data_IF_916241507286
#
_entry.id   IF_916241507286
#
_cell.length_a   1.000
_cell.length_b   1.000
_cell.length_c   1.000
_cell.angle_alpha   90.00
_cell.angle_beta   90.00
_cell.angle_gamma   90.00
#
_symmetry.space_group_name_H-M   'P 1'
#
loop_
_entity.id
_entity.type
_entity.pdbx_description
1 polymer ?
#
# COMPACT_ATOMS: atom_id res chain seq x y z
N UNK A 1 18.70 18.24 34.40
CA UNK A 1 17.65 17.74 34.54
C UNK A 1 17.35 18.28 33.21
N UNK A 2 17.44 19.12 32.56
CA UNK A 2 17.39 19.95 30.98
C UNK A 2 17.77 19.40 29.97
N UNK A 3 19.02 19.13 30.06
CA UNK A 3 19.51 18.28 29.40
C UNK A 3 19.03 16.51 29.25
N UNK A 4 18.60 16.07 29.88
CA UNK A 4 17.89 14.56 30.03
C UNK A 4 17.08 14.77 28.91
N UNK A 5 15.85 15.81 29.24
CA UNK A 5 14.48 16.27 28.98
C UNK A 5 14.71 16.78 27.57
N UNK A 6 16.01 17.22 27.16
CA UNK A 6 16.46 17.81 25.32
C UNK A 6 16.41 16.42 24.85
N UNK A 7 16.84 15.73 24.87
CA UNK A 7 17.55 14.36 24.30
C UNK A 7 16.17 13.50 24.18
N UNK A 8 15.11 13.79 24.96
CA UNK A 8 13.96 12.81 25.20
C UNK A 8 12.82 13.43 24.38
N UNK A 9 12.77 14.64 24.32
CA UNK A 9 12.25 15.12 22.98
C UNK A 9 13.22 14.91 21.68
N UNK A 10 13.98 15.01 21.55
CA UNK A 10 15.07 14.66 20.11
C UNK A 10 14.66 13.21 20.28
N UNK A 11 14.80 12.36 20.98
CA UNK A 11 13.96 10.94 21.00
C UNK A 11 12.53 10.69 20.16
N UNK A 12 11.72 11.46 20.92
CA UNK A 12 10.10 11.48 20.38
C UNK A 12 10.26 12.16 18.94
N UNK A 13 11.01 12.81 18.30
CA UNK A 13 10.85 13.32 17.01
C UNK A 13 11.19 12.08 15.98
N UNK A 14 11.71 10.73 16.77
CA UNK A 14 11.73 9.67 15.34
C UNK A 14 10.97 8.62 15.79
N UNK A 15 10.21 9.27 16.14
CA UNK A 15 9.24 7.97 16.21
C UNK A 15 7.91 8.27 14.83
N UNK A 16 8.64 7.72 13.79
CA UNK A 16 7.91 7.06 12.51
C UNK A 16 6.18 6.92 13.14
N UNK A 17 5.24 7.33 12.37
CA UNK A 17 3.90 6.48 12.40
C UNK A 17 3.58 5.39 11.81
N UNK A 18 3.97 4.08 12.11
CA UNK A 18 3.62 3.20 11.41
C UNK A 18 2.04 2.30 11.31
N UNK A 19 1.68 3.18 10.98
CA UNK A 19 -0.18 2.79 10.25
C UNK A 19 -0.12 2.41 8.93
N UNK A 20 -0.77 1.40 8.75
CA UNK A 20 -0.78 0.05 8.07
C UNK A 20 -2.17 0.82 7.65
N UNK A 21 -2.43 1.17 5.96
CA UNK A 21 -3.95 1.19 6.04
C UNK A 21 -4.36 0.40 5.02
N UNK A 22 -5.51 0.06 5.40
CA UNK A 22 -6.55 -1.37 5.01
C UNK A 22 -7.19 -0.34 3.76
N UNK A 23 -7.26 -1.26 2.52
CA UNK A 23 -7.86 -0.74 1.29
C UNK A 23 -9.07 -1.78 1.10
N UNK A 24 -10.39 -1.25 0.88
CA UNK A 24 -11.58 -1.86 0.35
C UNK A 24 -11.85 -2.17 -0.87
N UNK A 25 -12.15 -2.86 -1.59
CA UNK A 25 -12.74 -3.53 -2.74
C UNK A 25 -14.16 -4.24 -2.68
N UNK A 26 -15.39 -3.63 -2.95
CA UNK A 26 -16.40 -4.31 -2.99
C UNK A 26 -16.99 -3.93 -4.45
N UNK A 27 -17.97 -5.55 -4.94
CA UNK A 27 -19.05 -5.27 -6.47
C UNK A 27 -19.85 -4.17 -5.80
N UNK A 28 -20.11 -3.46 -4.64
CA UNK A 28 -20.95 -2.82 -4.53
C UNK A 28 -20.65 -1.36 -4.15
N UNK A 29 -19.47 -1.76 -4.61
CA UNK A 29 -18.61 -0.42 -3.98
C UNK A 29 -18.60 0.96 -4.77
N UNK A 30 -18.05 2.16 -4.63
CA UNK A 30 -17.38 3.54 -4.93
C UNK A 30 -16.27 3.64 -5.46
N UNK A 31 -15.90 4.41 -6.96
CA UNK A 31 -14.92 4.58 -7.06
C UNK A 31 -14.30 5.91 -6.59
N UNK A 32 -15.42 6.45 -6.27
CA UNK A 32 -15.50 7.92 -5.64
C UNK A 32 -15.13 7.94 -3.85
N UNK A 33 -15.31 7.00 -3.75
CA UNK A 33 -15.12 6.09 -2.13
C UNK A 33 -13.21 6.80 -1.93
N UNK A 34 -12.91 6.74 -0.94
CA UNK A 34 -11.69 6.65 -0.29
C UNK A 34 -11.21 5.34 -0.07
N UNK A 35 -11.61 4.17 -0.14
CA UNK A 35 -11.37 2.82 0.11
C UNK A 35 -10.70 2.24 1.43
N UNK A 36 -10.57 2.97 2.02
CA UNK A 36 -10.07 3.42 3.22
C UNK A 36 -10.93 2.51 4.33
N UNK A 37 -12.08 2.48 4.29
CA UNK A 37 -13.45 2.20 5.29
C UNK A 37 -14.03 0.95 4.02
N UNK A 38 -14.48 0.05 5.36
CA UNK A 38 -15.16 -1.03 4.98
C UNK A 38 -16.81 -0.43 4.13
N UNK A 39 -17.23 0.53 5.28
CA UNK A 39 -18.20 1.15 4.55
C UNK A 39 -18.03 2.20 3.13
N UNK A 40 -16.98 2.23 2.85
CA UNK A 40 -16.28 3.41 1.47
C UNK A 40 -15.76 2.51 0.91
N UNK A 41 -15.67 1.06 0.62
CA UNK A 41 -14.48 0.44 -0.71
C UNK A 41 -14.98 1.04 -2.23
N UNK A 42 -13.67 0.66 -2.76
CA UNK A 42 -13.93 0.95 -4.15
C UNK A 42 -14.64 -0.27 -5.09
N UNK A 43 -15.00 0.52 -6.20
CA UNK A 43 -16.18 -0.73 -7.28
C UNK A 43 -14.69 -1.24 -7.53
N UNK A 44 -13.83 -0.89 -8.54
CA UNK A 44 -12.80 -1.76 -9.38
C UNK A 44 -11.52 -1.76 -9.45
N UNK A 45 -10.92 -2.67 -9.72
CA UNK A 45 -9.63 -3.36 -9.78
C UNK A 45 -8.47 -1.88 -10.25
N UNK A 46 -9.11 -1.14 -11.40
CA UNK A 46 -8.34 -0.44 -11.96
C UNK A 46 -8.28 0.73 -11.10
N UNK A 47 -9.57 1.18 -10.50
CA UNK A 47 -9.25 2.56 -9.23
C UNK A 47 -8.57 1.80 -7.88
N UNK A 48 -8.52 0.58 -7.60
CA UNK A 48 -7.32 -0.11 -6.89
C UNK A 48 -5.68 0.13 -7.25
N UNK A 49 -5.60 -0.19 -8.72
CA UNK A 49 -4.42 -0.08 -9.43
C UNK A 49 -3.75 1.36 -9.33
N UNK A 50 -4.97 2.77 -9.12
CA UNK A 50 -4.37 3.78 -9.02
C UNK A 50 -3.71 4.27 -8.37
N UNK A 51 -4.30 3.77 -6.59
CA UNK A 51 -3.12 3.51 -5.56
C UNK A 51 -2.25 2.69 -5.26
N UNK A 52 -1.80 2.28 -5.76
CA UNK A 52 -0.41 0.69 -6.06
C UNK A 52 0.28 1.71 -5.71
N UNK A 53 0.61 2.88 -6.22
CA UNK A 53 1.90 3.61 -5.48
C UNK A 53 2.01 3.86 -4.45
N UNK A 54 0.96 4.45 -3.77
CA UNK A 54 0.62 4.73 -2.74
C UNK A 54 0.68 3.35 -1.47
N UNK A 55 0.17 2.15 -1.78
CA UNK A 55 0.21 1.10 -0.90
C UNK A 55 1.79 0.79 -0.69
N UNK A 56 2.02 0.69 0.24
CA UNK A 56 3.69 -0.20 1.20
C UNK A 56 3.12 -1.24 1.80
N UNK A 57 4.77 -1.50 1.92
CA UNK A 57 4.87 -2.75 3.40
C UNK A 57 3.82 -2.63 4.64
N UNK A 58 3.13 -3.33 4.37
CA UNK A 58 2.08 -3.20 6.14
C UNK A 58 0.71 -2.90 5.63
N UNK A 59 0.40 -2.42 4.69
CA UNK A 59 -0.47 -1.95 4.10
C UNK A 59 -1.36 -3.44 3.79
N UNK A 60 -3.04 -3.68 3.85
CA UNK A 60 -3.68 -4.70 3.07
C UNK A 60 -4.54 -4.24 1.87
N UNK A 61 -4.93 -5.21 0.92
CA UNK A 61 -6.14 -5.24 0.24
C UNK A 61 -7.40 -5.95 0.53
N UNK A 62 -8.07 -5.65 0.88
CA UNK A 62 -9.40 -6.77 1.41
C UNK A 62 -10.33 -6.79 0.31
N UNK A 63 -10.80 -7.96 0.22
CA UNK A 63 -11.97 -8.24 -1.17
C UNK A 63 -12.97 -8.29 -0.50
N UNK A 64 -14.00 -7.72 -0.62
CA UNK A 64 -15.96 -8.12 -0.75
C UNK A 64 -16.33 -8.37 -1.79
N UNK A 65 -16.94 -9.50 -2.34
CA UNK A 65 -17.60 -9.99 -3.84
C UNK A 65 -17.26 -11.39 -4.00
N UNK A 66 -18.09 -11.45 -4.93
CA UNK A 66 -17.99 -13.02 -5.40
C UNK A 66 -16.65 -12.99 -6.82
N UNK A 67 -16.75 -11.99 -7.57
CA UNK A 67 -15.70 -12.15 -8.86
C UNK A 67 -15.35 -10.58 -8.84
N UNK A 68 -14.25 -10.56 -9.82
CA UNK A 68 -13.48 -9.47 -10.39
C UNK A 68 -13.39 -10.09 -11.96
N UNK A 69 -14.01 -9.25 -13.04
CA UNK A 69 -13.79 -10.20 -13.85
C UNK A 69 -13.00 -8.71 -14.94
N UNK A 70 -12.08 -9.42 -16.07
CA UNK A 70 -11.61 -8.28 -17.35
C UNK A 70 -10.44 -7.35 -16.48
N UNK A 71 -9.92 -7.80 -15.36
CA UNK A 71 -9.14 -6.60 -15.15
C UNK A 71 -7.55 -7.36 -14.31
N UNK A 72 -6.26 -6.88 -14.62
CA UNK A 72 -5.10 -7.18 -14.01
C UNK A 72 -4.93 -6.28 -12.96
N UNK A 73 -4.58 -7.05 -11.64
CA UNK A 73 -4.20 -6.40 -10.50
C UNK A 73 -2.83 -6.23 -10.66
N UNK A 74 -2.33 -5.37 -10.77
CA UNK A 74 -0.80 -4.53 -10.82
C UNK A 74 -0.16 -4.37 -9.48
N UNK A 75 0.24 -5.44 -9.42
CA UNK A 75 1.40 -5.44 -7.96
C UNK A 75 3.11 -4.83 -8.20
N UNK A 76 3.11 -4.05 -8.05
CA UNK A 76 4.63 -3.32 -7.77
C UNK A 76 5.33 -3.67 -7.09
N UNK A 77 6.05 -4.57 -6.75
CA UNK A 77 7.04 -4.46 -5.34
C UNK A 77 8.03 -3.56 -4.76
N UNK A 78 7.52 -2.51 -4.24
CA UNK A 78 8.42 -1.12 -4.01
C UNK A 78 9.91 -1.73 -3.35
N UNK A 79 10.35 -2.43 -4.01
CA UNK A 79 12.02 -3.00 -3.43
C UNK A 79 12.68 -1.58 -3.30
N UNK A 80 13.10 -1.10 -2.12
CA UNK A 80 14.55 -0.11 -2.05
C UNK A 80 15.61 0.01 -2.43
N UNK A 81 15.79 -1.94 -2.73
CA UNK A 81 16.60 -2.32 -3.42
C UNK A 81 16.66 -1.93 -5.50
N UNK A 82 17.46 -1.39 -5.64
CA UNK A 82 17.44 -0.93 -7.19
C UNK A 82 17.17 -2.72 -7.71
N UNK A 83 16.43 -3.27 -8.38
CA UNK A 83 16.20 -4.46 -9.42
C UNK A 83 17.66 -4.56 -10.23
N UNK A 84 18.81 -5.15 -9.56
CA UNK A 84 19.98 -5.19 -10.37
C UNK A 84 19.44 -6.85 -11.07
N UNK A 85 19.46 -6.25 -12.68
CA UNK A 85 19.26 -8.09 -13.51
C UNK A 85 20.21 -8.55 -13.51
N UNK A 86 20.46 -9.86 -12.39
CA UNK A 86 21.41 -10.56 -12.97
C UNK A 86 21.34 -11.07 -14.68
N UNK A 87 22.90 -11.10 -14.33
CA UNK A 87 23.18 -11.38 -16.43
C UNK A 87 22.22 -12.27 -17.12
N UNK A 88 21.76 -11.89 -18.10
CA UNK A 88 21.38 -13.02 -18.80
C UNK A 88 21.98 -13.58 -19.44
N UNK A 89 21.42 -14.94 -19.54
CA UNK A 89 22.19 -16.26 -19.63
C UNK A 89 22.12 -16.45 -21.24
N UNK A 90 23.98 -16.14 -21.56
CA UNK A 90 24.26 -16.25 -23.03
C UNK A 90 23.35 -17.38 -23.74
N UNK A 91 22.65 -17.16 -24.61
CA UNK A 91 21.84 -17.95 -25.60
C UNK A 91 23.02 -19.52 -25.86
N UNK A 92 22.66 -20.64 -25.55
CA UNK A 92 23.34 -21.99 -26.37
C UNK A 92 22.71 -21.87 -27.85
#
# INVERSE_FOLDING_TARGET
>A
MKTKLLFFIFFMFFAKSLLATDYYLSNSGNDNNSGTSPGAPFKTIEKLNSKMSSITGGDKILFKGAKFLGAHLIYQAKTTSKFRPMAQVPNQ
#
